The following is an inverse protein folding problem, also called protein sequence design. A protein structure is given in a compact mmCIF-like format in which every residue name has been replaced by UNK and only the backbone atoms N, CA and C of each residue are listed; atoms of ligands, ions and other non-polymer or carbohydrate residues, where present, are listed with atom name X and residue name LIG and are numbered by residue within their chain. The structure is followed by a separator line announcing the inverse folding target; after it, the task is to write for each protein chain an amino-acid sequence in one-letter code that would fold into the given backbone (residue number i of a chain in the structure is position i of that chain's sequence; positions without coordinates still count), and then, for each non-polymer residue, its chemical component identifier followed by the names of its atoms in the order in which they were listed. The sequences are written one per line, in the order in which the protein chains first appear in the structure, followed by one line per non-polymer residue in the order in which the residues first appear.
data_IF_851915770031
#
_entry.id   IF_851915770031
#
_cell.length_a   1.000
_cell.length_b   1.000
_cell.length_c   1.000
_cell.angle_alpha   90.00
_cell.angle_beta   90.00
_cell.angle_gamma   90.00
#
_symmetry.space_group_name_H-M   'P 1'
#
loop_
_entity.id
_entity.type
_entity.pdbx_description
1 polymer ?
#
# COMPACT_ATOMS: atom_id res chain seq x y z
N UNK A 1 6.76 0.68 -17.79
CA UNK A 1 6.08 2.13 -17.78
C UNK A 1 7.55 2.82 -16.92
N UNK A 2 7.80 4.05 -17.52
CA UNK A 2 8.97 5.33 -17.01
C UNK A 2 8.43 5.86 -15.72
N UNK A 3 8.60 5.63 -14.36
CA UNK A 3 8.38 6.27 -13.22
C UNK A 3 9.41 7.00 -13.05
N UNK A 4 9.07 8.25 -12.32
CA UNK A 4 9.97 9.59 -12.23
C UNK A 4 10.60 10.10 -13.39
N UNK A 5 10.72 9.48 -14.75
CA UNK A 5 11.21 10.05 -15.98
C UNK A 5 10.17 11.22 -17.14
N UNK A 6 10.97 11.68 -17.95
CA UNK A 6 9.67 12.32 -18.69
C UNK A 6 9.56 11.42 -19.76
N UNK A 7 8.34 11.76 -19.82
CA UNK A 7 7.28 10.72 -20.42
C UNK A 7 6.59 11.77 -22.20
N UNK A 8 7.28 12.68 -21.80
CA UNK A 8 6.68 13.25 -23.15
C UNK A 8 7.18 12.72 -24.75
N UNK A 9 6.24 12.55 -26.04
CA UNK A 9 6.72 12.07 -26.81
C UNK A 9 7.92 12.47 -27.92
N UNK A 10 8.60 13.40 -27.57
CA UNK A 10 10.24 13.72 -27.91
C UNK A 10 10.78 12.50 -27.16
N UNK A 11 10.38 12.91 -25.78
CA UNK A 11 11.38 11.85 -24.73
C UNK A 11 10.85 10.02 -24.98
N UNK A 12 9.87 9.83 -25.50
CA UNK A 12 9.80 8.52 -26.34
C UNK A 12 10.27 8.00 -26.94
N UNK A 13 10.25 8.92 -28.09
CA UNK A 13 11.13 8.55 -29.54
C UNK A 13 12.46 8.38 -29.06
N UNK A 14 12.78 9.59 -28.46
CA UNK A 14 14.29 9.02 -28.49
C UNK A 14 15.11 7.96 -27.68
N UNK A 15 14.27 7.65 -26.50
CA UNK A 15 14.04 6.04 -25.97
C UNK A 15 13.88 4.86 -27.00
N UNK A 16 12.94 4.68 -27.37
CA UNK A 16 12.53 3.82 -28.49
C UNK A 16 13.27 4.24 -30.04
N UNK A 17 14.15 5.05 -30.36
CA UNK A 17 14.90 4.97 -31.56
C UNK A 17 14.14 5.48 -32.79
N UNK A 18 12.85 6.05 -32.64
CA UNK A 18 11.94 6.38 -33.51
C UNK A 18 12.67 7.80 -33.68
N UNK A 19 12.61 7.76 -35.37
CA UNK A 19 13.59 9.23 -35.86
C UNK A 19 12.07 10.00 -35.77
N UNK A 20 12.39 11.26 -34.76
CA UNK A 20 11.35 12.45 -35.17
C UNK A 20 12.04 13.63 -35.93
N UNK A 21 12.85 13.60 -36.67
CA UNK A 21 13.56 14.42 -37.44
C UNK A 21 12.64 15.19 -38.62
N UNK A 22 11.86 14.78 -38.82
CA UNK A 22 10.66 15.49 -39.93
C UNK A 22 9.88 15.86 -39.10
N UNK A 23 10.01 16.39 -37.77
CA UNK A 23 9.21 17.11 -37.02
C UNK A 23 9.78 18.25 -36.84
N UNK A 24 9.73 19.41 -37.75
CA UNK A 24 10.13 20.35 -37.87
C UNK A 24 9.31 21.59 -37.47
N UNK A 25 7.88 21.04 -37.41
CA UNK A 25 6.63 21.82 -36.95
C UNK A 25 5.95 20.94 -36.12
N UNK A 26 5.12 21.19 -34.98
CA UNK A 26 3.91 20.47 -34.55
C UNK A 26 2.77 20.11 -35.32
N UNK A 27 2.40 19.12 -35.88
CA UNK A 27 1.59 18.84 -36.67
C UNK A 27 0.69 17.93 -36.57
N UNK A 28 -0.39 18.05 -36.01
CA UNK A 28 -1.24 16.86 -35.44
C UNK A 28 -1.40 15.66 -36.23
N UNK A 29 -1.23 15.61 -37.58
CA UNK A 29 -1.21 14.10 -38.25
C UNK A 29 0.12 12.92 -38.28
N UNK A 30 1.27 14.30 -38.19
CA UNK A 30 2.06 13.47 -37.85
C UNK A 30 2.56 13.15 -36.47
N UNK A 31 2.18 14.03 -35.18
CA UNK A 31 2.34 13.16 -33.99
C UNK A 31 1.45 12.02 -34.17
N UNK A 32 0.51 12.24 -34.65
CA UNK A 32 -0.62 10.81 -34.60
C UNK A 32 -0.01 9.59 -35.04
N UNK A 33 0.69 9.55 -35.81
CA UNK A 33 1.88 8.73 -36.45
C UNK A 33 2.73 7.90 -35.48
N UNK A 34 3.46 9.69 -34.99
CA UNK A 34 4.72 8.63 -34.14
C UNK A 34 4.00 8.36 -32.91
N UNK A 35 2.93 8.99 -32.46
CA UNK A 35 2.54 8.06 -31.10
C UNK A 35 1.97 6.91 -31.89
N UNK A 36 1.54 6.45 -33.03
CA UNK A 36 1.22 4.95 -33.03
C UNK A 36 2.18 4.15 -32.78
N UNK A 37 3.51 4.71 -33.73
CA UNK A 37 4.21 3.67 -33.72
C UNK A 37 5.38 3.55 -31.88
N UNK A 38 5.19 4.64 -31.20
CA UNK A 38 5.46 4.65 -29.81
C UNK A 38 4.74 4.17 -28.91
N UNK A 39 3.26 3.87 -29.32
CA UNK A 39 2.92 3.11 -28.92
C UNK A 39 2.52 1.67 -29.12
N UNK A 40 2.57 1.71 -30.23
CA UNK A 40 3.77 0.04 -30.39
C UNK A 40 4.64 -0.84 -29.96
N UNK A 41 5.88 0.23 -29.44
CA UNK A 41 6.50 -0.20 -29.21
C UNK A 41 6.67 -0.53 -27.80
N UNK A 42 5.34 0.68 -27.19
CA UNK A 42 5.40 0.04 -25.40
C UNK A 42 4.29 -1.09 -25.08
N UNK A 43 3.47 -1.34 -26.18
CA UNK A 43 2.98 -2.21 -26.31
C UNK A 43 2.69 -3.81 -26.77
N UNK A 44 4.03 -3.60 -27.98
CA UNK A 44 3.90 -4.90 -28.53
C UNK A 44 5.14 -5.89 -28.29
N UNK A 45 5.95 -5.58 -27.46
CA UNK A 45 6.67 -6.41 -26.59
C UNK A 45 6.04 -7.76 -25.90
N UNK A 46 6.97 -8.65 -25.85
CA UNK A 46 6.39 -9.80 -24.85
C UNK A 46 6.03 -9.72 -23.57
N UNK A 47 4.64 -9.28 -23.55
CA UNK A 47 4.37 -8.68 -22.20
C UNK A 47 4.19 -9.58 -21.11
N UNK A 48 4.41 -10.79 -20.97
CA UNK A 48 5.47 -11.56 -19.72
C UNK A 48 5.53 -13.00 -20.35
N UNK A 49 6.81 -13.58 -20.48
CA UNK A 49 6.88 -15.17 -20.37
C UNK A 49 6.46 -15.34 -18.75
N UNK A 50 5.03 -15.54 -18.34
CA UNK A 50 4.90 -16.19 -17.16
C UNK A 50 5.61 -17.71 -17.01
N UNK A 51 7.14 -17.06 -16.63
CA UNK A 51 7.60 -18.19 -15.88
C UNK A 51 6.95 -18.13 -14.66
N UNK A 52 6.50 -19.08 -14.14
CA UNK A 52 6.77 -19.33 -12.31
C UNK A 52 7.57 -19.09 -11.91
N UNK A 53 7.56 -18.32 -11.40
CA UNK A 53 8.86 -17.89 -10.50
C UNK A 53 8.09 -18.03 -8.93
N UNK A 54 8.01 -19.60 -8.60
CA UNK A 54 7.90 -20.01 -7.20
C UNK A 54 8.93 -19.34 -6.33
N UNK A 55 9.40 -18.12 -6.18
CA UNK A 55 9.86 -17.53 -5.27
C UNK A 55 9.66 -16.16 -5.68
N UNK A 56 9.30 -15.35 -4.53
CA UNK A 56 9.12 -13.78 -4.34
C UNK A 56 7.66 -12.96 -5.59
N UNK A 57 6.93 -13.60 -5.36
CA UNK A 57 5.61 -12.64 -5.58
C UNK A 57 4.94 -12.59 -4.23
N UNK A 58 4.95 -12.06 -3.55
CA UNK A 58 4.15 -11.85 -2.20
C UNK A 58 4.44 -10.37 -1.79
N UNK A 59 4.67 -9.30 -1.48
CA UNK A 59 4.92 -8.03 -1.41
C UNK A 59 4.94 -6.99 -2.63
N UNK A 60 3.76 -6.71 -3.27
CA UNK A 60 3.39 -5.36 -4.05
C UNK A 60 2.37 -5.68 -5.19
N UNK A 61 1.18 -5.71 -4.54
CA UNK A 61 0.53 -5.64 -5.69
C UNK A 61 -0.67 -5.05 -4.86
N UNK A 62 -1.46 -3.50 -4.85
CA UNK A 62 -2.20 -2.96 -3.89
C UNK A 62 -3.74 -3.82 -4.31
N UNK A 63 -4.13 -4.82 -3.74
CA UNK A 63 -5.42 -4.87 -2.77
C UNK A 63 -5.37 -5.20 -1.87
N UNK A 64 -6.50 -4.43 -0.65
CA UNK A 64 -6.82 -5.04 0.41
C UNK A 64 -6.66 -6.24 0.82
N UNK A 65 -5.28 -7.04 0.71
CA UNK A 65 -5.18 -7.98 1.17
C UNK A 65 -6.10 -8.70 2.32
N UNK A 66 -7.01 -9.57 2.22
CA UNK A 66 -7.83 -10.09 3.49
C UNK A 66 -6.95 -10.26 4.32
N UNK A 67 -6.24 -9.37 5.74
CA UNK A 67 -6.32 -10.19 6.64
C UNK A 67 -6.84 -11.15 7.75
N UNK A 68 -6.47 -12.11 7.45
CA UNK A 68 -6.97 -13.06 7.96
C UNK A 68 -6.34 -13.04 9.51
N UNK A 69 -7.10 -12.45 10.80
CA UNK A 69 -6.68 -12.74 11.93
C UNK A 69 -7.39 -13.79 12.29
N UNK A 70 -6.49 -15.15 12.40
CA UNK A 70 -6.68 -16.30 12.99
C UNK A 70 -6.34 -16.16 14.27
N UNK A 71 -7.40 -16.21 14.89
CA UNK A 71 -6.95 -16.29 16.58
C UNK A 71 -7.54 -17.66 16.80
N UNK A 72 -6.23 -18.48 16.98
CA UNK A 72 -6.41 -19.53 17.41
C UNK A 72 -7.31 -19.38 18.90
N UNK A 73 -8.11 -20.07 18.98
CA UNK A 73 -9.16 -19.78 20.32
C UNK A 73 -8.04 -20.93 21.65
N UNK A 74 -7.28 -20.24 21.86
CA UNK A 74 -5.73 -20.64 23.09
C UNK A 74 -6.95 -20.15 24.45
N UNK A 75 -7.15 -21.33 25.32
CA UNK A 75 -7.46 -21.53 26.34
C UNK A 75 -6.65 -20.92 27.49
N UNK A 76 -6.22 -19.43 26.77
CA UNK A 76 -5.07 -18.98 28.46
C UNK A 76 -5.39 -19.41 29.25
N UNK A 77 -4.88 -19.42 30.52
CA UNK A 77 -5.55 -19.23 31.76
C UNK A 77 -5.39 -17.83 32.35
N UNK A 78 -6.88 -17.44 33.21
CA UNK A 78 -6.84 -16.01 32.80
C UNK A 78 -6.80 -16.44 34.44
N UNK A 79 -5.83 -15.27 35.19
CA UNK A 79 -5.45 -15.23 36.47
C UNK A 79 -5.61 -14.43 37.61
N UNK A 80 -7.07 -14.62 38.37
CA UNK A 80 -7.84 -13.35 39.10
C UNK A 80 -7.20 -12.72 39.85
N UNK A 81 -7.74 -11.25 40.23
CA UNK A 81 -6.60 -10.83 41.31
C UNK A 81 -7.56 -11.95 42.87
N UNK A 82 -6.65 -11.64 43.43
CA UNK A 82 -7.15 -11.99 45.16
C UNK A 82 -7.97 -10.61 45.78
N UNK A 83 -8.19 -11.19 46.77
CA UNK A 83 -9.42 -10.32 47.86
C UNK A 83 -8.22 -9.69 48.15
N UNK A 84 -7.31 -9.70 48.77
CA UNK A 84 -6.28 -8.32 49.16
C UNK A 84 -5.84 -6.88 48.30
N UNK A 85 -5.92 -7.82 46.80
CA UNK A 85 -5.67 -7.01 45.93
C UNK A 85 -7.02 -5.94 45.68
N UNK A 86 -8.28 -6.80 45.45
CA UNK A 86 -9.41 -6.32 45.52
C UNK A 86 -9.59 -5.08 46.64
N UNK A 87 -8.92 -5.10 48.17
CA UNK A 87 -9.78 -4.51 48.80
C UNK A 87 -8.01 -3.16 48.47
N UNK A 88 -7.27 -3.75 48.03
CA UNK A 88 -6.32 -2.29 47.98
C UNK A 88 -6.94 -1.71 46.81
N UNK A 89 -7.46 -2.02 46.22
CA UNK A 89 -8.08 -1.65 44.67
C UNK A 89 -9.01 -0.45 45.02
N UNK A 90 -10.20 -0.94 46.19
CA UNK A 90 -11.09 -0.02 46.39
C UNK A 90 -10.34 1.27 47.57
N UNK A 91 -9.92 1.04 48.09
CA UNK A 91 -8.91 1.85 48.85
C UNK A 91 -8.38 2.77 48.06
N UNK A 92 -7.93 2.50 47.12
CA UNK A 92 -7.36 3.22 45.92
C UNK A 92 -8.48 4.13 44.80
N UNK A 93 -9.50 3.61 44.94
CA UNK A 93 -10.84 4.51 44.20
C UNK A 93 -11.30 5.27 45.63
N UNK A 94 -10.95 5.29 46.29
CA UNK A 94 -11.39 6.04 47.72
C UNK A 94 -10.41 7.66 47.50
N UNK A 95 -9.43 6.62 47.33
CA UNK A 95 -8.34 8.26 46.95
C UNK A 95 -8.38 8.94 45.84
N UNK A 96 -8.69 8.37 44.47
CA UNK A 96 -8.87 8.89 43.49
C UNK A 96 -10.68 9.64 43.68
N UNK A 97 -11.66 9.19 44.36
CA UNK A 97 -12.86 9.95 44.16
C UNK A 97 -12.30 11.14 45.31
N UNK A 98 -12.11 10.93 46.69
CA UNK A 98 -11.36 12.20 46.98
C UNK A 98 -10.70 13.37 46.80
N UNK A 99 -9.69 12.89 45.87
CA UNK A 99 -8.57 14.08 45.52
C UNK A 99 -9.17 14.43 43.73
N UNK A 100 -9.91 13.64 43.17
CA UNK A 100 -10.50 14.02 41.76
C UNK A 100 -11.77 14.30 42.15
N UNK A 101 -12.52 14.45 42.50
CA UNK A 101 -13.86 14.57 43.10
C UNK A 101 -14.80 13.59 42.21
N UNK A 102 -14.74 12.80 41.27
CA UNK A 102 -15.69 11.81 40.62
C UNK A 102 -14.84 10.72 40.49
N UNK A 103 -14.83 9.44 40.32
CA UNK A 103 -14.65 8.31 40.08
C UNK A 103 -15.61 7.07 38.99
N UNK A 104 -15.32 7.47 37.77
CA UNK A 104 -15.91 6.38 36.99
C UNK A 104 -15.59 4.76 37.15
N UNK A 105 -15.15 4.09 38.07
CA UNK A 105 -15.29 2.96 38.06
C UNK A 105 -16.47 2.96 39.29
N UNK A 106 -17.32 3.89 40.36
CA UNK A 106 -17.84 3.75 40.69
C UNK A 106 -18.92 4.72 40.71
N UNK A 107 -19.20 5.01 39.39
CA UNK A 107 -20.43 5.56 38.43
C UNK A 107 -21.57 5.33 38.42
#
# INVERSE_FOLDING_TARGET
MFPGKRNSLDALCSRYEIDNSKRTLHGALLDAQILADVYLMMTGGQTSMAFSMEGESQQQAGEMGIQRVVRAGSQLRVVYASDEELANHESRLDLVQKKGGSCLWRA
#
